data_IF_275409069161
#
_entry.id   IF_275409069161
#
_cell.length_a   1.000
_cell.length_b   1.000
_cell.length_c   1.000
_cell.angle_alpha   90.00
_cell.angle_beta   90.00
_cell.angle_gamma   90.00
#
_symmetry.space_group_name_H-M   'P 1'
#
loop_
_entity.id
_entity.type
_entity.pdbx_description
1 polymer ?
#
# COMPACT_ATOMS: atom_id res chain seq x y z
N UNK A 1 -18.15 -7.18 19.03
CA UNK A 1 -16.57 -7.05 19.79
C UNK A 1 -16.41 -6.23 18.70
N UNK A 2 -15.63 -4.67 18.96
CA UNK A 2 -14.83 -4.20 17.59
C UNK A 2 -13.25 -3.85 18.32
N UNK A 3 -12.96 -4.30 16.79
CA UNK A 3 -11.22 -3.41 16.88
C UNK A 3 -11.66 -2.09 16.92
N UNK A 4 -10.83 -1.26 18.00
CA UNK A 4 -10.42 -0.02 17.75
C UNK A 4 -9.63 0.87 16.62
N UNK A 5 -9.78 1.45 15.62
CA UNK A 5 -8.58 1.81 14.50
C UNK A 5 -7.71 3.14 15.19
N UNK A 6 -8.08 3.48 16.32
CA UNK A 6 -7.15 4.75 17.15
C UNK A 6 -7.33 4.26 18.29
N UNK A 7 -6.95 5.66 18.66
CA UNK A 7 -6.77 5.49 20.65
C UNK A 7 -7.74 5.21 20.83
N UNK A 8 -7.87 4.48 22.37
CA UNK A 8 -9.12 3.94 23.38
C UNK A 8 -9.09 5.16 24.48
N UNK A 9 -8.31 5.77 24.39
CA UNK A 9 -8.20 6.56 25.59
C UNK A 9 -9.12 7.33 25.82
N UNK A 10 -9.99 7.70 26.70
CA UNK A 10 -10.83 8.94 27.04
C UNK A 10 -12.25 7.72 26.56
N UNK A 11 -12.30 7.34 25.84
CA UNK A 11 -13.87 6.19 25.93
C UNK A 11 -14.11 5.73 27.28
N UNK A 12 -15.73 6.35 27.12
CA UNK A 12 -16.62 6.13 28.36
C UNK A 12 -17.47 4.61 28.22
N UNK A 13 -18.26 4.21 28.99
CA UNK A 13 -19.64 3.56 29.15
C UNK A 13 -20.59 3.96 28.64
N UNK A 14 -21.04 3.21 27.65
CA UNK A 14 -22.98 4.17 27.48
C UNK A 14 -22.39 5.06 26.25
N UNK A 15 -21.44 5.47 25.81
CA UNK A 15 -20.99 6.52 24.57
C UNK A 15 -21.73 5.90 23.01
N UNK A 16 -22.53 6.90 22.37
CA UNK A 16 -23.06 6.60 21.44
C UNK A 16 -22.42 5.88 20.23
N UNK A 17 -22.75 4.73 19.34
CA UNK A 17 -21.69 4.63 18.52
C UNK A 17 -22.98 4.58 17.28
N UNK A 18 -22.42 4.86 16.43
CA UNK A 18 -23.45 4.83 15.23
C UNK A 18 -22.96 3.71 14.06
N UNK A 19 -23.99 2.60 13.85
CA UNK A 19 -23.26 1.80 12.53
C UNK A 19 -23.51 2.80 11.14
N UNK A 20 -22.78 2.29 10.47
CA UNK A 20 -22.64 2.67 9.25
C UNK A 20 -23.17 1.99 8.03
N UNK A 21 -23.13 0.80 8.63
CA UNK A 21 -24.24 -0.13 7.74
C UNK A 21 -22.78 -0.76 6.44
N UNK A 22 -21.97 -0.28 6.89
CA UNK A 22 -20.67 -0.93 5.51
C UNK A 22 -19.71 -1.06 6.32
N UNK A 23 -18.59 -1.78 5.36
CA UNK A 23 -16.93 -1.75 5.98
C UNK A 23 -16.53 -0.77 6.02
N UNK A 24 -15.27 -0.43 6.57
CA UNK A 24 -14.24 0.54 5.95
C UNK A 24 -14.05 0.38 4.79
N UNK A 25 -14.40 1.33 4.13
CA UNK A 25 -14.25 2.32 2.28
C UNK A 25 -13.12 3.06 1.97
N UNK A 26 -12.38 2.86 1.59
CA UNK A 26 -11.20 3.89 1.33
C UNK A 26 -11.09 4.46 -0.71
N UNK A 27 -10.44 5.45 -0.42
CA UNK A 27 -10.95 6.16 -2.06
C UNK A 27 -10.19 5.33 -3.62
N UNK A 28 -10.27 5.18 -4.23
CA UNK A 28 -9.61 4.36 -5.30
C UNK A 28 -9.50 5.16 -6.23
N UNK A 29 -8.93 4.77 -7.16
CA UNK A 29 -8.55 5.46 -8.71
C UNK A 29 -7.42 6.28 -8.78
N UNK A 30 -7.42 7.04 -10.21
CA UNK A 30 -5.42 7.45 -10.51
C UNK A 30 -5.58 8.72 -9.65
N UNK A 31 -6.90 9.21 -8.76
CA UNK A 31 -6.42 10.08 -7.98
C UNK A 31 -5.83 10.26 -6.62
N UNK A 32 -5.64 8.67 -6.41
CA UNK A 32 -4.48 8.25 -5.16
C UNK A 32 -3.26 8.08 -5.33
N UNK A 33 -2.90 8.00 -6.81
CA UNK A 33 -1.42 8.44 -6.88
C UNK A 33 -0.83 9.75 -6.61
N UNK A 34 0.54 9.32 -5.53
CA UNK A 34 0.93 10.44 -5.12
C UNK A 34 0.65 11.25 -3.92
N UNK A 35 -0.38 10.36 -3.36
CA UNK A 35 -0.88 10.77 -2.00
C UNK A 35 -0.88 9.78 -0.97
N UNK A 36 -0.41 9.80 0.19
CA UNK A 36 -0.18 9.48 1.32
C UNK A 36 -1.59 9.46 2.36
N UNK A 37 -1.95 7.77 2.72
CA UNK A 37 -3.41 7.95 3.36
C UNK A 37 -3.40 6.90 4.27
N UNK A 38 -3.82 7.10 5.64
CA UNK A 38 -4.06 5.93 6.48
C UNK A 38 -5.02 5.03 5.93
N UNK A 39 -5.10 4.03 7.11
CA UNK A 39 -5.75 2.79 6.78
C UNK A 39 -7.30 2.82 6.84
N UNK A 40 -8.00 4.31 7.24
CA UNK A 40 -9.29 4.93 6.47
C UNK A 40 -9.28 5.47 5.65
N UNK A 41 -8.36 5.47 4.61
CA UNK A 41 -8.37 6.37 3.73
C UNK A 41 -8.12 8.07 3.78
N UNK A 42 -7.97 8.23 4.56
CA UNK A 42 -7.93 9.55 4.78
C UNK A 42 -6.81 9.97 4.36
N UNK A 43 -6.49 11.01 4.04
CA UNK A 43 -4.97 11.70 3.78
C UNK A 43 -4.26 12.45 4.46
N UNK A 44 -2.76 12.05 5.24
CA UNK A 44 -2.30 12.47 5.85
C UNK A 44 -0.92 13.36 5.33
N UNK A 45 -0.73 13.73 4.48
CA UNK A 45 -0.12 14.23 3.03
C UNK A 45 0.12 15.72 3.25
N UNK A 46 -0.90 16.40 4.19
CA UNK A 46 -1.18 17.75 3.96
C UNK A 46 -1.36 18.52 2.88
N UNK A 47 -1.91 17.81 1.74
CA UNK A 47 -2.64 18.30 0.03
C UNK A 47 -4.05 18.09 0.28
N UNK A 48 -4.19 18.51 1.20
CA UNK A 48 -5.91 18.86 0.92
C UNK A 48 -6.85 17.21 0.39
N UNK A 49 -7.92 17.22 0.18
CA UNK A 49 -8.54 16.07 0.07
C UNK A 49 -8.01 15.48 -1.44
N UNK A 50 -8.26 13.74 -1.40
CA UNK A 50 -7.83 12.86 -2.42
C UNK A 50 -8.83 13.49 -3.47
N UNK A 51 -10.21 13.45 -3.56
CA UNK A 51 -10.87 13.82 -4.46
C UNK A 51 -11.33 12.89 -5.52
N UNK A 52 -11.09 11.48 -4.79
CA UNK A 52 -11.83 10.29 -5.48
C UNK A 52 -13.28 10.15 -5.87
N UNK A 53 -13.18 9.00 -7.17
CA UNK A 53 -15.17 9.49 -7.58
C UNK A 53 -15.44 8.13 -6.58
N UNK A 54 -14.77 7.28 -6.43
CA UNK A 54 -14.78 5.64 -6.15
C UNK A 54 -14.19 5.72 -4.78
N UNK A 55 -15.41 4.86 -3.71
CA UNK A 55 -14.60 4.37 -2.59
C UNK A 55 -15.13 3.15 -2.71
N UNK A 56 -13.60 2.20 -2.43
CA UNK A 56 -14.11 0.40 -1.97
C UNK A 56 -13.77 0.16 -0.55
N UNK A 57 -14.67 -0.85 -0.65
CA UNK A 57 -14.71 -1.64 0.48
C UNK A 57 -13.01 -2.33 0.78
N UNK A 58 -12.09 -2.28 1.95
CA UNK A 58 -11.03 -2.90 2.50
C UNK A 58 -11.37 -4.31 2.69
N UNK A 59 -12.66 -4.72 2.59
CA UNK A 59 -12.85 -6.74 2.77
C UNK A 59 -13.77 -6.77 1.28
N UNK A 60 -13.07 -7.61 0.75
CA UNK A 60 -13.28 -8.66 -0.93
C UNK A 60 -13.26 -9.96 -0.74
N UNK A 61 -14.05 -10.80 -1.31
CA UNK A 61 -13.32 -11.94 -1.69
C UNK A 61 -12.58 -12.03 -2.31
N UNK A 62 -11.58 -12.93 -2.18
CA UNK A 62 -10.29 -13.61 -3.41
C UNK A 62 -11.42 -13.75 -4.64
N UNK A 63 -10.64 -13.50 -6.55
CA UNK A 63 -11.18 -14.06 -7.02
C UNK A 63 -11.86 -15.54 -7.35
N UNK A 64 -12.76 -15.72 -7.74
CA UNK A 64 -13.18 -17.13 -8.14
C UNK A 64 -12.00 -18.11 -8.91
N UNK A 65 -11.85 -19.42 -8.88
CA UNK A 65 -11.53 -20.02 -9.56
C UNK A 65 -11.48 -19.65 -11.67
N UNK A 66 -12.45 -19.36 -11.81
CA UNK A 66 -13.28 -19.06 -13.32
C UNK A 66 -12.15 -17.77 -13.08
N UNK A 67 -11.75 -16.77 -12.82
CA UNK A 67 -11.61 -15.63 -12.95
C UNK A 67 -9.91 -15.92 -12.94
N UNK A 68 -8.94 -16.64 -12.54
CA UNK A 68 -7.49 -17.02 -12.60
C UNK A 68 -7.14 -17.04 -14.04
N UNK A 69 -6.26 -16.31 -14.23
CA UNK A 69 -5.56 -16.37 -15.36
C UNK A 69 -4.74 -17.62 -15.30
N UNK A 70 -4.28 -18.85 -16.53
CA UNK A 70 -3.70 -19.69 -16.58
C UNK A 70 -2.32 -19.29 -17.00
N UNK A 71 -2.09 -18.27 -17.53
CA UNK A 71 -1.36 -17.76 -18.23
C UNK A 71 0.44 -17.57 -17.66
N UNK A 72 1.67 -17.64 -17.93
CA UNK A 72 2.61 -17.38 -17.21
C UNK A 72 3.91 -16.67 -17.56
N UNK A 73 3.16 -15.38 -17.75
CA UNK A 73 3.62 -14.22 -18.41
C UNK A 73 4.93 -13.96 -17.57
N UNK A 74 6.49 -13.51 -18.22
CA UNK A 74 7.03 -13.08 -17.39
C UNK A 74 6.95 -11.55 -17.10
N UNK A 75 7.19 -10.88 -16.08
CA UNK A 75 7.52 -9.37 -15.23
C UNK A 75 8.80 -8.65 -15.28
N UNK A 76 9.29 -8.60 -16.37
CA UNK A 76 10.55 -8.24 -16.67
C UNK A 76 10.20 -6.92 -16.00
N UNK A 77 11.81 -6.97 -14.89
CA UNK A 77 11.99 -6.17 -13.77
C UNK A 77 13.26 -5.59 -14.32
N UNK A 78 13.98 -5.70 -15.36
CA UNK A 78 15.39 -4.90 -15.60
C UNK A 78 16.32 -4.99 -14.82
N UNK A 79 16.55 -5.56 -13.34
CA UNK A 79 17.48 -6.23 -12.78
C UNK A 79 18.12 -7.68 -13.30
N UNK A 80 19.64 -7.75 -13.27
CA UNK A 80 19.74 -8.38 -14.23
C UNK A 80 19.98 -10.15 -13.29
N UNK A 81 20.14 -9.95 -11.97
CA UNK A 81 20.25 -11.09 -11.32
C UNK A 81 19.22 -11.19 -11.22
N UNK A 82 17.39 -10.28 -11.03
CA UNK A 82 15.94 -11.26 -10.45
C UNK A 82 15.60 -11.76 -12.04
N UNK A 83 16.12 -11.01 -13.36
CA UNK A 83 15.51 -11.35 -14.68
C UNK A 83 15.84 -12.76 -14.96
N UNK A 84 17.34 -13.43 -14.56
CA UNK A 84 17.95 -14.30 -14.79
C UNK A 84 18.10 -15.69 -13.96
N UNK A 85 18.23 -15.47 -12.57
CA UNK A 85 18.17 -16.19 -11.58
C UNK A 85 16.63 -16.78 -11.17
N UNK A 86 16.14 -15.54 -10.84
CA UNK A 86 14.43 -15.86 -9.88
C UNK A 86 13.40 -14.74 -11.02
N UNK A 87 12.94 -15.45 -12.01
CA UNK A 87 12.24 -14.50 -12.95
C UNK A 87 10.76 -14.10 -12.12
N UNK A 88 10.25 -13.41 -12.36
CA UNK A 88 9.11 -12.53 -11.64
C UNK A 88 7.65 -13.55 -12.62
N UNK A 89 6.81 -13.72 -12.22
CA UNK A 89 5.88 -14.27 -12.94
C UNK A 89 4.59 -12.99 -13.15
N UNK A 90 4.30 -12.46 -13.90
CA UNK A 90 3.16 -11.39 -14.10
C UNK A 90 1.48 -11.65 -13.07
N UNK A 91 1.34 -11.30 -11.91
CA UNK A 91 0.46 -11.82 -10.89
C UNK A 91 0.86 -12.97 -10.11
N UNK A 92 1.97 -12.92 -9.87
CA UNK A 92 2.86 -13.83 -8.91
C UNK A 92 2.53 -12.94 -7.67
N UNK A 93 3.22 -13.39 -6.62
CA UNK A 93 3.93 -12.72 -5.42
C UNK A 93 5.03 -13.06 -4.99
N UNK A 94 5.62 -12.40 -4.81
CA UNK A 94 7.60 -12.32 -4.45
C UNK A 94 7.48 -12.31 -3.06
N UNK A 95 8.81 -12.36 -2.36
CA UNK A 95 9.05 -12.73 -1.11
C UNK A 95 10.82 -11.72 -1.35
N UNK A 96 10.81 -10.55 -0.77
CA UNK A 96 12.09 -10.12 -0.23
C UNK A 96 12.25 -9.75 1.06
N UNK A 97 13.38 -11.12 0.82
CA UNK A 97 14.16 -11.73 2.34
C UNK A 97 15.30 -10.88 2.45
N UNK A 98 15.72 -10.24 3.83
CA UNK A 98 16.86 -9.90 3.79
C UNK A 98 16.73 -8.90 5.45
N UNK A 99 17.87 -8.70 6.02
CA UNK A 99 18.43 -8.36 7.25
C UNK A 99 18.33 -6.50 7.48
N UNK A 100 18.64 -6.27 8.13
CA UNK A 100 18.62 -4.42 7.72
C UNK A 100 19.63 -4.57 7.18
N UNK A 101 19.64 -3.10 6.98
CA UNK A 101 20.99 -2.39 5.82
C UNK A 101 20.61 -3.47 4.24
N UNK A 102 20.37 -4.03 4.08
CA UNK A 102 21.21 -5.02 2.46
C UNK A 102 19.90 -4.48 1.57
N UNK A 103 19.35 -3.15 1.50
CA UNK A 103 19.27 -2.68 0.60
C UNK A 103 17.47 -3.20 -0.04
N UNK A 104 16.71 -3.82 1.10
CA UNK A 104 15.33 -4.16 0.46
C UNK A 104 14.52 -2.96 0.30
N UNK A 105 14.51 -2.01 0.61
CA UNK A 105 13.79 -0.71 0.22
C UNK A 105 14.37 -0.24 -1.26
N UNK A 106 15.66 -0.10 -1.44
CA UNK A 106 16.08 0.44 -2.82
C UNK A 106 15.82 -0.22 -4.04
N UNK A 107 15.68 -1.75 -3.28
CA UNK A 107 15.61 -2.70 -4.58
C UNK A 107 14.23 -2.77 -5.16
N UNK A 108 13.22 -2.22 -3.92
CA UNK A 108 11.96 -1.88 -4.35
C UNK A 108 11.07 -0.68 -4.66
N UNK A 109 12.02 0.37 -4.60
CA UNK A 109 11.71 1.52 -5.18
C UNK A 109 12.35 1.02 -6.49
N UNK A 110 13.35 0.49 -7.09
CA UNK A 110 14.46 0.40 -8.46
C UNK A 110 12.43 -0.70 -8.84
N UNK A 111 12.52 -1.74 -8.42
CA UNK A 111 11.29 -2.50 -8.93
C UNK A 111 10.32 -1.63 -9.57
N UNK A 112 9.29 -0.70 -8.46
CA UNK A 112 8.37 0.56 -8.77
C UNK A 112 8.63 1.20 -10.40
N UNK A 113 10.36 2.12 -10.19
CA UNK A 113 10.38 2.81 -11.22
C UNK A 113 10.80 1.80 -12.56
N UNK A 114 11.43 1.14 -12.72
CA UNK A 114 10.91 0.22 -13.29
C UNK A 114 9.53 -0.28 -14.43
N UNK A 115 9.18 -1.01 -13.09
CA UNK A 115 7.42 -1.20 -13.74
C UNK A 115 6.53 0.67 -14.21
N UNK A 116 6.75 1.47 -13.71
CA UNK A 116 6.26 2.63 -14.05
C UNK A 116 6.87 2.98 -15.27
N UNK A 117 8.37 2.99 -15.50
CA UNK A 117 8.53 3.42 -17.13
C UNK A 117 8.46 2.62 -17.74
N UNK A 118 8.89 1.16 -17.84
CA UNK A 118 8.40 0.27 -18.75
C UNK A 118 7.75 -0.28 -19.49
N UNK A 119 6.83 -0.57 -17.94
CA UNK A 119 5.15 -1.06 -18.15
C UNK A 119 4.10 -0.21 -18.26
N UNK A 120 3.82 1.00 -17.76
CA UNK A 120 3.02 2.06 -17.53
C UNK A 120 2.49 2.03 -16.86
N UNK A 121 3.11 0.93 -15.43
CA UNK A 121 1.98 0.22 -14.28
C UNK A 121 1.97 1.49 -13.62
N UNK A 122 0.99 1.18 -12.20
CA UNK A 122 0.68 2.26 -11.25
C UNK A 122 1.49 1.04 -10.11
N UNK A 123 1.72 1.19 -9.31
CA UNK A 123 2.29 0.76 -7.59
C UNK A 123 1.17 1.37 -6.40
N UNK A 124 1.31 0.54 -5.92
CA UNK A 124 0.66 0.79 -4.38
C UNK A 124 1.40 0.14 -3.58
N UNK A 125 2.15 1.07 -2.65
CA UNK A 125 2.93 1.03 -1.35
C UNK A 125 2.02 0.69 0.04
N UNK A 126 2.43 -0.87 0.71
CA UNK A 126 1.21 -0.61 1.59
C UNK A 126 2.55 -0.30 2.95
N UNK A 127 2.44 0.56 3.68
CA UNK A 127 3.70 0.51 5.03
C UNK A 127 3.33 -0.14 5.88
N UNK A 128 3.58 -1.21 6.41
CA UNK A 128 3.06 -2.60 7.48
C UNK A 128 3.41 -2.14 8.60
N UNK A 129 3.44 -1.41 9.71
CA UNK A 129 4.16 -1.49 11.20
C UNK A 129 5.55 -0.94 10.70
N UNK A 130 5.89 0.18 9.58
CA UNK A 130 7.06 -0.07 9.20
C UNK A 130 7.44 1.30 10.26
N UNK A 131 8.42 1.89 10.29
CA UNK A 131 9.02 3.29 11.09
C UNK A 131 8.84 4.50 10.34
N UNK A 132 7.91 5.32 11.37
CA UNK A 132 7.91 6.52 10.46
C UNK A 132 8.93 7.69 9.88
N UNK A 133 9.99 7.34 10.18
CA UNK A 133 11.00 7.62 9.03
C UNK A 133 11.61 6.98 8.24
N UNK A 134 11.52 5.25 8.19
CA UNK A 134 11.76 5.12 6.93
C UNK A 134 10.88 5.38 5.93
N UNK A 135 9.26 5.50 6.23
CA UNK A 135 8.43 5.68 5.40
C UNK A 135 8.55 7.05 4.73
N UNK A 136 9.39 8.35 5.68
CA UNK A 136 9.29 9.37 5.51
C UNK A 136 10.24 9.35 4.14
N UNK A 137 11.69 8.80 4.62
CA UNK A 137 12.56 8.45 3.56
C UNK A 137 12.60 7.88 2.14
N UNK A 138 11.31 7.36 2.38
CA UNK A 138 11.27 6.26 1.08
C UNK A 138 10.06 7.62 0.40
N UNK A 139 9.22 8.30 1.15
CA UNK A 139 8.66 9.33 0.13
C UNK A 139 9.38 9.92 -0.56
N UNK A 140 9.84 10.92 0.01
CA UNK A 140 11.05 11.94 -0.01
C UNK A 140 11.89 11.02 -1.39
N UNK A 141 12.59 9.92 -1.07
CA UNK A 141 13.17 9.38 -2.21
C UNK A 141 12.17 9.33 -3.69
N UNK A 142 11.04 8.72 -3.57
CA UNK A 142 10.30 8.25 -4.71
C UNK A 142 9.81 9.75 -5.38
N UNK A 143 9.78 10.78 -4.23
CA UNK A 143 9.98 12.51 -5.12
C UNK A 143 10.96 12.57 -5.82
N UNK A 144 12.25 12.56 -5.55
CA UNK A 144 13.24 12.56 -5.57
C UNK A 144 13.55 11.84 -7.54
N UNK A 145 13.28 10.89 -7.29
CA UNK A 145 13.16 9.63 -7.81
C UNK A 145 12.09 10.01 -9.13
N UNK A 146 11.42 11.04 -9.25
CA UNK A 146 10.07 11.36 -10.53
C UNK A 146 9.20 10.15 -10.54
N UNK A 147 8.39 9.54 -9.53
CA UNK A 147 7.79 8.14 -10.02
C UNK A 147 6.73 8.22 -8.74
N UNK A 148 6.80 9.53 -7.87
CA UNK A 148 5.31 9.77 -7.27
C UNK A 148 3.98 9.86 -7.83
N UNK A 149 4.26 10.14 -8.69
CA UNK A 149 3.16 10.42 -10.10
C UNK A 149 2.48 9.45 -10.50
N UNK A 150 3.05 7.90 -10.11
CA UNK A 150 2.87 6.69 -10.60
C UNK A 150 2.33 5.55 -8.96
N UNK A 151 2.60 6.16 -7.73
CA UNK A 151 2.60 5.47 -6.59
C UNK A 151 1.49 5.77 -5.64
N UNK A 152 0.91 5.49 -5.05
CA UNK A 152 -0.10 5.57 -4.09
C UNK A 152 0.30 4.59 -2.73
N UNK A 153 0.74 5.76 -1.58
CA UNK A 153 1.19 5.37 -0.42
C UNK A 153 -0.08 4.82 0.63
N UNK A 154 0.34 4.11 1.15
CA UNK A 154 -1.03 3.66 2.53
C UNK A 154 0.14 3.50 3.64
N UNK A 155 -0.21 3.96 4.83
CA UNK A 155 0.79 3.83 5.71
C UNK A 155 -0.42 3.59 7.00
N UNK A 156 0.42 2.38 8.00
CA UNK A 156 -0.22 1.95 9.31
C UNK A 156 0.86 1.93 10.04
N UNK A 157 1.31 2.70 10.33
CA UNK A 157 3.29 2.77 11.06
C UNK A 157 3.42 2.44 12.25
N UNK A 158 3.93 1.91 12.98
CA UNK A 158 4.55 1.52 14.24
C UNK A 158 3.64 1.69 15.41
N UNK A 159 3.34 3.41 15.43
CA UNK A 159 3.19 4.35 16.35
C UNK A 159 1.34 4.18 16.73
N UNK A 160 0.65 3.56 15.58
CA UNK A 160 -0.39 3.55 15.45
C UNK A 160 -1.25 1.99 16.25
N UNK A 161 -2.33 2.41 16.72
CA UNK A 161 -3.35 1.01 17.55
C UNK A 161 -2.51 -0.17 16.67
N UNK A 162 -3.06 -1.31 17.42
CA UNK A 162 -2.73 -2.91 16.94
C UNK A 162 -3.44 -2.92 15.34
N UNK A 163 -5.12 -2.27 15.70
CA UNK A 163 -6.19 -2.13 14.47
C UNK A 163 -5.36 -1.68 13.16
N UNK A 164 -5.10 -0.79 13.12
CA UNK A 164 -4.27 -0.04 12.03
C UNK A 164 -3.21 -1.44 11.22
N UNK A 165 -2.50 -1.35 11.71
CA UNK A 165 -1.49 -2.37 11.67
C UNK A 165 -1.80 -3.54 10.95
N UNK A 166 -3.18 -4.40 11.69
CA UNK A 166 -3.83 -5.51 11.21
C UNK A 166 -4.68 -4.90 10.06
N UNK A 167 -5.44 -4.05 9.47
CA UNK A 167 -5.78 -3.93 8.32
C UNK A 167 -5.47 -2.67 7.25
N UNK A 168 -4.16 -2.27 7.44
CA UNK A 168 -3.80 -1.68 6.67
C UNK A 168 -3.18 -2.99 5.40
N UNK A 169 -2.82 -4.05 5.36
CA UNK A 169 -2.98 -4.58 4.47
C UNK A 169 -3.68 -5.76 4.04
#
# INVERSE_FOLDING_TARGET
RCIAMGTSDGLSRNLVVTDLGHPIEVPVGVKTLGRIMNVLGEPIDMKGEIGAEENWSIHRAAPTYEELSSSQELLETGIKVMDLICPFAKGGKVGLFGGAGVGKTVNMMELIRNIAIEHSGYSVFAGVGERTREGNDFYHEMTDSNVLDKVSLVYGQMNEPPGNRLRVA
#
